data_IF_168506053365
#
_entry.id   IF_168506053365
#
_cell.length_a   1.000
_cell.length_b   1.000
_cell.length_c   1.000
_cell.angle_alpha   90.00
_cell.angle_beta   90.00
_cell.angle_gamma   90.00
#
_symmetry.space_group_name_H-M   'P 1'
#
loop_
_entity.id
_entity.type
_entity.pdbx_description
1 polymer ?
#
# COMPACT_ATOMS: atom_id res chain seq x y z
N UNK A 1 -18.30 -11.87 7.44
CA UNK A 1 -17.14 -12.66 7.80
C UNK A 1 -17.54 -14.10 8.89
N UNK A 2 -17.01 -15.58 8.24
CA UNK A 2 -18.23 -16.39 8.56
C UNK A 2 -18.28 -16.61 10.21
N UNK A 3 -19.00 -16.86 11.05
CA UNK A 3 -19.58 -17.02 12.38
C UNK A 3 -18.15 -17.88 13.29
N UNK A 4 -17.51 -18.90 12.61
CA UNK A 4 -16.65 -19.11 13.42
C UNK A 4 -15.60 -18.58 13.98
N UNK A 5 -15.32 -17.48 13.85
CA UNK A 5 -14.56 -17.08 14.60
C UNK A 5 -14.30 -15.73 15.57
N UNK A 6 -15.72 -15.88 16.60
CA UNK A 6 -15.90 -15.04 16.97
C UNK A 6 -16.20 -13.23 16.99
N UNK A 7 -15.12 -12.76 15.75
CA UNK A 7 -15.01 -11.01 15.47
C UNK A 7 -14.05 -11.05 14.77
N UNK A 8 -13.53 -9.62 14.86
CA UNK A 8 -12.29 -9.32 13.82
C UNK A 8 -12.05 -8.01 15.11
N UNK A 9 -10.84 -8.64 15.65
CA UNK A 9 -9.94 -7.66 16.43
C UNK A 9 -8.78 -7.20 15.90
N UNK A 10 -7.95 -8.01 14.83
CA UNK A 10 -7.16 -7.53 14.97
C UNK A 10 -6.64 -7.62 13.10
N UNK A 11 -6.30 -6.44 12.18
CA UNK A 11 -6.08 -7.06 10.88
C UNK A 11 -4.92 -6.27 10.25
N UNK A 12 -4.37 -7.02 9.53
CA UNK A 12 -3.15 -6.26 8.34
C UNK A 12 -3.34 -5.96 6.83
N UNK A 13 -3.28 -5.01 6.15
CA UNK A 13 -3.63 -4.63 4.97
C UNK A 13 -1.84 -4.80 4.74
N UNK A 14 -1.12 -5.99 4.29
CA UNK A 14 0.14 -5.86 3.71
C UNK A 14 0.56 -6.04 2.05
N UNK A 15 -0.54 -5.99 0.92
CA UNK A 15 -0.47 -6.18 -0.31
C UNK A 15 -0.08 -5.45 -0.84
N UNK A 16 0.71 -5.19 -1.97
CA UNK A 16 1.43 -3.96 -2.71
C UNK A 16 1.90 -4.71 -3.94
N UNK A 17 2.25 -4.04 -4.79
CA UNK A 17 2.63 -4.05 -6.09
C UNK A 17 3.67 -2.72 -6.46
N UNK A 18 5.01 -3.56 -6.39
CA UNK A 18 5.77 -1.94 -6.81
C UNK A 18 5.43 -1.39 -8.30
N UNK A 19 5.34 -2.13 -9.39
CA UNK A 19 5.83 -2.04 -11.10
C UNK A 19 6.43 -1.93 -11.18
N UNK A 20 6.96 -1.84 -12.49
CA UNK A 20 8.56 -1.72 -13.15
C UNK A 20 8.88 -0.24 -12.81
N UNK A 21 9.96 0.05 -13.01
CA UNK A 21 11.11 1.46 -12.53
C UNK A 21 10.44 2.17 -13.54
N UNK A 22 9.72 2.90 -13.85
CA UNK A 22 9.90 4.15 -15.18
C UNK A 22 9.74 5.53 -14.23
N UNK A 23 10.53 6.57 -15.43
CA UNK A 23 10.13 8.24 -15.62
C UNK A 23 8.59 8.29 -15.82
N UNK A 24 8.55 9.40 -15.03
CA UNK A 24 7.11 9.48 -15.12
C UNK A 24 6.43 9.83 -16.58
N UNK A 25 7.38 10.38 -17.27
CA UNK A 25 7.05 10.53 -18.73
C UNK A 25 6.92 9.42 -19.47
N UNK A 26 7.62 7.94 -18.75
CA UNK A 26 7.82 6.91 -19.79
C UNK A 26 6.78 5.91 -18.83
N UNK A 27 5.63 5.98 -18.16
CA UNK A 27 4.68 5.62 -17.69
C UNK A 27 3.24 5.39 -18.24
N UNK A 28 2.67 4.11 -18.51
CA UNK A 28 1.97 3.56 -19.37
C UNK A 28 0.69 3.41 -18.37
N UNK A 29 -0.24 4.28 -18.92
CA UNK A 29 -1.35 4.13 -18.15
C UNK A 29 -2.56 2.68 -17.25
N UNK A 30 -1.61 1.71 -18.37
CA UNK A 30 -2.07 0.45 -17.86
C UNK A 30 -1.03 0.09 -16.76
N UNK A 31 -0.01 0.64 -16.54
CA UNK A 31 0.93 0.27 -15.24
C UNK A 31 0.74 1.05 -13.75
N UNK A 32 0.19 2.48 -14.75
CA UNK A 32 -0.59 2.86 -13.42
C UNK A 32 -1.70 2.86 -12.74
N UNK A 33 -2.52 2.07 -13.39
CA UNK A 33 -3.81 1.54 -13.19
C UNK A 33 -4.02 0.14 -12.27
N UNK A 34 -2.95 -0.21 -13.05
CA UNK A 34 -2.72 -1.67 -11.81
C UNK A 34 -1.76 -1.03 -10.52
N UNK A 35 -0.67 -0.26 -10.49
CA UNK A 35 -0.43 -0.01 -9.42
C UNK A 35 -1.38 0.36 -8.11
N UNK A 36 -1.71 1.52 -8.88
CA UNK A 36 -2.91 2.21 -7.76
C UNK A 36 -4.39 1.54 -7.58
N UNK A 37 -4.51 0.43 -8.51
CA UNK A 37 -5.80 -0.36 -8.24
C UNK A 37 -4.96 -0.88 -7.30
N UNK A 38 -3.86 -1.86 -7.20
CA UNK A 38 -3.84 -2.96 -5.91
C UNK A 38 -3.37 -2.26 -4.68
N UNK A 39 -2.58 -1.35 -4.96
CA UNK A 39 -2.64 -0.80 -3.60
C UNK A 39 -3.19 0.34 -2.94
N UNK A 40 -3.67 1.12 -3.75
CA UNK A 40 -4.91 2.34 -2.84
C UNK A 40 -6.16 2.02 -2.80
N UNK A 41 -6.53 1.32 -4.08
CA UNK A 41 -7.57 0.99 -4.42
C UNK A 41 -8.44 0.08 -3.65
N UNK A 42 -7.39 -1.51 -3.39
CA UNK A 42 -7.44 -2.53 -2.91
C UNK A 42 -7.29 -2.65 -1.40
N UNK A 43 -6.30 -1.42 -0.94
CA UNK A 43 -5.97 -0.89 0.98
C UNK A 43 -7.46 -0.32 0.81
N UNK A 44 -7.77 0.68 0.15
CA UNK A 44 -9.19 1.25 0.83
C UNK A 44 -10.18 0.40 1.13
N UNK A 45 -10.40 -0.45 -0.33
CA UNK A 45 -11.68 -1.95 -1.01
C UNK A 45 -11.39 -2.92 1.17
N UNK A 46 -9.99 -3.29 1.25
CA UNK A 46 -9.68 -3.67 2.62
C UNK A 46 -10.15 -2.99 3.65
N UNK A 47 -9.58 -1.95 3.78
CA UNK A 47 -9.54 -0.88 5.00
C UNK A 47 -11.40 -0.95 5.51
N UNK A 48 -12.18 -0.80 4.24
CA UNK A 48 -13.43 -0.59 4.35
C UNK A 48 -14.12 -1.62 5.06
N UNK A 49 -14.28 -3.03 3.94
CA UNK A 49 -14.15 -4.01 4.68
C UNK A 49 -14.03 -4.48 5.95
N UNK A 50 -13.04 -4.20 6.60
CA UNK A 50 -12.46 -4.44 7.98
C UNK A 50 -12.57 -3.86 9.33
N UNK A 51 -12.71 -2.27 8.77
CA UNK A 51 -13.58 -1.41 10.08
C UNK A 51 -14.87 -1.95 10.33
N UNK A 52 -15.07 -1.94 8.53
CA UNK A 52 -17.28 -2.47 9.08
C UNK A 52 -17.42 -3.52 9.03
N UNK A 53 -16.24 -4.85 9.82
CA UNK A 53 -16.81 -6.24 10.65
C UNK A 53 -16.07 -5.98 11.88
N UNK A 54 -15.64 -5.14 12.24
CA UNK A 54 -14.34 -4.68 13.30
C UNK A 54 -15.30 -4.31 14.49
N UNK A 55 -15.03 -4.92 15.35
CA UNK A 55 -15.29 -4.83 16.78
C UNK A 55 -14.94 -3.52 17.63
N UNK A 56 -15.36 -3.47 18.75
CA UNK A 56 -15.03 -1.73 19.32
C UNK A 56 -13.57 -2.21 20.20
N UNK A 57 -12.74 -1.38 20.12
CA UNK A 57 -10.61 -1.96 20.72
C UNK A 57 -10.19 -2.35 19.45
N UNK A 58 -10.78 -2.75 18.43
CA UNK A 58 -9.37 -3.35 17.81
C UNK A 58 -8.64 -2.21 17.28
N UNK A 59 -7.96 -3.26 16.27
CA UNK A 59 -6.69 -2.78 16.04
C UNK A 59 -6.30 -3.19 13.80
N UNK A 60 -6.34 -1.90 13.20
CA UNK A 60 -5.59 -2.36 11.65
C UNK A 60 -4.54 -1.34 11.43
N UNK A 61 -3.63 -2.16 11.14
CA UNK A 61 -2.21 -1.79 10.20
C UNK A 61 -2.31 -2.07 8.97
N UNK A 62 -1.92 -0.61 8.26
CA UNK A 62 -1.92 -0.82 6.22
C UNK A 62 -0.24 -1.03 6.77
N UNK A 63 0.61 -1.39 5.35
CA UNK A 63 1.32 -1.10 4.39
C UNK A 63 1.63 -0.11 3.70
N UNK A 64 2.39 1.04 4.33
CA UNK A 64 2.85 1.87 3.48
C UNK A 64 4.55 1.54 2.98
N UNK A 65 5.20 2.51 2.98
CA UNK A 65 6.62 2.14 2.31
C UNK A 65 7.69 3.97 2.63
N UNK A 66 8.75 3.69 2.76
CA UNK A 66 9.75 4.91 2.29
C UNK A 66 8.85 5.76 0.94
N UNK A 67 8.38 5.28 0.26
CA UNK A 67 8.26 5.94 -1.24
C UNK A 67 6.79 6.68 -0.83
N UNK A 68 6.21 6.00 0.09
CA UNK A 68 5.12 6.86 0.88
C UNK A 68 5.44 8.17 1.36
N UNK A 69 6.49 8.50 2.10
CA UNK A 69 7.30 9.54 3.02
C UNK A 69 7.88 10.80 1.77
N UNK A 70 8.63 10.24 0.81
CA UNK A 70 9.24 10.35 0.05
C UNK A 70 9.04 10.15 -1.46
N UNK A 71 9.39 11.16 -2.46
CA UNK A 71 9.53 10.77 -3.61
C UNK A 71 10.87 9.66 -4.26
N UNK A 72 10.46 8.88 -4.86
CA UNK A 72 11.81 8.19 -5.13
C UNK A 72 11.49 8.41 -6.76
N UNK A 73 12.66 8.30 -7.39
CA UNK A 73 12.98 8.44 -8.71
C UNK A 73 12.85 7.29 -9.56
N UNK A 74 11.83 6.96 -10.80
CA UNK A 74 11.45 6.05 -11.32
C UNK A 74 10.16 5.34 -10.88
N UNK A 75 9.85 5.79 -9.28
CA UNK A 75 8.70 4.94 -8.86
C UNK A 75 7.33 5.37 -8.70
N UNK A 76 6.88 6.53 -9.76
CA UNK A 76 5.73 7.89 -9.58
C UNK A 76 4.52 7.35 -9.19
N UNK A 77 3.74 6.12 -9.90
CA UNK A 77 2.40 5.20 -9.32
C UNK A 77 2.98 5.20 -7.92
N UNK A 78 4.22 4.07 -8.12
CA UNK A 78 4.22 3.40 -6.45
C UNK A 78 4.06 4.24 -5.58
N UNK A 79 5.01 5.77 -5.60
CA UNK A 79 5.08 6.40 -4.43
C UNK A 79 3.57 6.93 -4.08
N UNK A 80 3.03 7.51 -5.29
CA UNK A 80 1.41 8.29 -5.11
C UNK A 80 0.83 7.04 -4.59
N UNK A 81 0.60 6.19 -4.90
CA UNK A 81 0.20 4.69 -3.92
C UNK A 81 0.60 4.72 -2.98
N UNK A 82 1.26 4.79 -2.37
CA UNK A 82 1.80 4.47 -1.08
C UNK A 82 1.61 5.86 -0.41
N UNK A 83 1.54 7.12 -0.57
CA UNK A 83 1.16 8.25 0.00
C UNK A 83 -0.48 8.38 0.43
N UNK A 84 -1.00 7.95 -0.54
CA UNK A 84 -2.82 7.72 -1.05
C UNK A 84 -2.95 6.51 0.58
N UNK A 85 -1.99 5.35 0.96
CA UNK A 85 -2.12 4.64 1.82
C UNK A 85 -2.31 5.20 3.25
N UNK A 86 -0.98 6.08 3.69
CA UNK A 86 -0.64 7.09 4.69
C UNK A 86 -2.01 8.09 5.27
N UNK A 87 -2.79 8.73 3.72
CA UNK A 87 -3.97 9.86 3.82
C UNK A 87 -4.99 8.78 4.30
N UNK A 88 -5.34 7.26 3.55
CA UNK A 88 -6.29 6.99 3.94
C UNK A 88 -6.51 6.66 5.21
N UNK A 89 -5.28 6.24 6.24
CA UNK A 89 -4.79 5.37 7.34
C UNK A 89 -5.10 6.25 8.03
N UNK A 90 -4.83 7.91 7.98
CA UNK A 90 -5.16 8.97 8.84
C UNK A 90 -6.79 9.15 9.22
N UNK A 91 -7.23 9.24 8.10
CA UNK A 91 -8.58 9.49 8.21
C UNK A 91 -9.24 8.71 8.84
N UNK A 92 -8.84 7.05 8.01
CA UNK A 92 -10.07 6.03 9.28
C UNK A 92 -9.55 6.17 10.53
N UNK A 93 -8.67 6.55 11.41
CA UNK A 93 -8.01 6.84 12.46
C UNK A 93 -8.90 7.52 12.90
N UNK A 94 -9.16 8.57 12.53
CA UNK A 94 -10.01 9.89 12.73
C UNK A 94 -11.71 8.89 12.81
N UNK A 95 -12.25 8.85 12.06
CA UNK A 95 -13.31 8.20 11.65
C UNK A 95 -13.68 7.03 12.79
N UNK A 96 -12.95 6.42 13.26
CA UNK A 96 -12.92 4.88 13.89
C UNK A 96 -12.61 5.01 15.75
N UNK A 97 -12.13 6.72 15.87
CA UNK A 97 -12.17 7.27 17.35
C UNK A 97 -12.91 6.36 18.46
N UNK A 98 -14.36 7.15 17.96
CA UNK A 98 -15.68 7.30 18.89
C UNK A 98 -15.82 5.30 19.30
N UNK A 99 -15.32 4.09 18.34
CA UNK A 99 -15.62 3.06 18.37
C UNK A 99 -13.98 2.51 19.64
N UNK A 100 -13.18 3.25 19.91
CA UNK A 100 -11.74 2.85 20.22
C UNK A 100 -11.01 2.00 19.48
N UNK A 101 -11.00 2.07 18.18
CA UNK A 101 -10.53 1.36 17.11
C UNK A 101 -9.08 2.34 16.86
N UNK A 102 -8.31 1.45 16.13
CA UNK A 102 -6.49 2.30 16.35
C UNK A 102 -6.40 1.89 14.86
N UNK A 103 -6.19 2.66 14.29
CA UNK A 103 -5.61 2.41 12.63
C UNK A 103 -4.52 3.31 12.51
N UNK A 104 -3.19 2.28 12.02
CA UNK A 104 -2.12 3.10 11.99
C UNK A 104 -1.57 2.30 10.61
N UNK A 105 0.05 2.69 9.98
CA UNK A 105 0.64 1.95 8.64
C UNK A 105 1.94 2.48 8.96
N UNK A 106 2.51 1.43 8.54
CA UNK A 106 4.22 1.13 8.71
C UNK A 106 4.36 1.38 7.49
N UNK A 107 5.77 2.26 7.57
CA UNK A 107 6.30 2.47 6.16
C UNK A 107 7.75 1.86 6.12
N UNK A 108 8.16 0.54 5.67
CA UNK A 108 9.55 -0.47 5.45
C UNK A 108 10.17 0.71 4.36
N UNK A 109 11.44 0.60 5.06
CA UNK A 109 12.13 1.12 3.66
C UNK A 109 12.83 -0.35 3.08
N UNK A 110 13.97 -0.39 2.04
CA UNK A 110 14.46 -1.37 1.42
C UNK A 110 15.03 -3.11 2.14
N UNK A 111 13.47 -4.01 2.17
CA UNK A 111 14.10 -5.02 2.88
C UNK A 111 13.87 -6.42 1.52
N UNK A 112 14.99 -7.17 2.02
CA UNK A 112 15.07 -8.53 0.91
C UNK A 112 14.07 -9.10 0.88
N UNK A 113 13.04 -8.86 -0.33
CA UNK A 113 11.78 -9.68 -0.67
C UNK A 113 11.66 -9.89 -1.81
N UNK A 114 11.12 -10.87 -2.46
CA UNK A 114 10.87 -10.90 -3.49
C UNK A 114 10.62 -9.43 -4.93
N UNK A 115 9.68 -8.92 -4.14
CA UNK A 115 9.66 -7.60 -4.69
C UNK A 115 10.98 -6.81 -4.91
N UNK A 116 11.79 -6.61 -4.44
CA UNK A 116 12.54 -6.05 -4.12
C UNK A 116 13.71 -6.38 -5.34
N UNK A 117 13.70 -7.52 -5.45
CA UNK A 117 14.50 -8.81 -6.62
C UNK A 117 13.67 -7.99 -8.05
N UNK A 118 12.81 -7.92 -8.12
CA UNK A 118 11.89 -7.75 -8.97
C UNK A 118 11.83 -6.38 -9.89
N UNK A 119 12.39 -5.49 -8.23
CA UNK A 119 12.46 -4.09 -8.85
C UNK A 119 14.25 -3.76 -9.28
N UNK A 120 14.91 -4.51 -8.47
CA UNK A 120 16.28 -4.88 -9.16
C UNK A 120 16.65 -5.34 -11.20
N UNK A 121 16.30 -5.80 -11.03
CA UNK A 121 16.17 -7.08 -12.82
C UNK A 121 15.58 -5.66 -13.46
N UNK A 122 14.19 -4.72 -13.01
CA UNK A 122 13.75 -4.20 -13.58
C UNK A 122 14.88 -2.77 -14.24
N UNK A 123 15.39 -2.08 -12.86
CA UNK A 123 16.45 -1.22 -12.87
C UNK A 123 17.31 -2.10 -13.82
N UNK A 124 17.83 -2.86 -13.97
CA UNK A 124 18.98 -3.49 -14.81
C UNK A 124 18.64 -3.14 -16.23
N UNK A 125 17.44 -4.23 -16.10
CA UNK A 125 16.81 -3.82 -18.10
C UNK A 125 16.68 -2.40 -18.56
N UNK A 126 16.79 -1.79 -18.00
CA UNK A 126 16.67 -0.42 -18.21
C UNK A 126 18.04 0.30 -18.44
N UNK A 127 18.92 -0.15 -17.94
CA UNK A 127 20.35 0.27 -17.99
C UNK A 127 20.91 0.09 -19.24
N UNK A 128 20.36 -1.38 -19.81
CA UNK A 128 20.86 -2.50 -21.33
C UNK A 128 20.21 -1.94 -22.22
N UNK A 129 19.03 -0.88 -21.88
CA UNK A 129 18.27 -0.36 -23.29
C UNK A 129 18.76 1.05 -23.58
N UNK A 130 19.57 1.45 -22.95
CA UNK A 130 20.00 3.46 -23.11
C UNK A 130 21.75 3.16 -23.93
N UNK A 131 21.49 2.45 -24.74
CA UNK A 131 22.19 2.58 -26.51
C UNK A 131 21.69 2.67 -27.84
#
# INVERSE_FOLDING_TARGET
>A
MPKRFGGLDGCVNIAGFCGPHRYIVDETDEIWDQVIGVNATGAFNYTRAALSAMGAGGSLVNFTSAGGLQGLVGMGAYCASKHAVIGLSKTAAKEMGSKNVRVNCVAPGTIDTPMVKDIEKSIGASLTTAH
#
